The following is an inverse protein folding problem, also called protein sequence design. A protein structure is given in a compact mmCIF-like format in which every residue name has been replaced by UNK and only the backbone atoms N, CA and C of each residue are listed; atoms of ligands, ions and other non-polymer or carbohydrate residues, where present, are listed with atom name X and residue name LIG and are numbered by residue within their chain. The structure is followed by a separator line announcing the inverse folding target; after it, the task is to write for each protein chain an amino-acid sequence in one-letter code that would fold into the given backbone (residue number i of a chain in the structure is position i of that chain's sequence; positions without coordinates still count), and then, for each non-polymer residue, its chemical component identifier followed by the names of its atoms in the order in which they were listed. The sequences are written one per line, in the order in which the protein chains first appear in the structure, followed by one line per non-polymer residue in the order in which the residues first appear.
data_IF_042683007714
#
_entry.id   IF_042683007714
#
_cell.length_a   1.000
_cell.length_b   1.000
_cell.length_c   1.000
_cell.angle_alpha   90.00
_cell.angle_beta   90.00
_cell.angle_gamma   90.00
#
_symmetry.space_group_name_H-M   'P 1'
#
loop_
_entity.id
_entity.type
_entity.pdbx_description
1 polymer ?
#
# COMPACT_ATOMS: atom_id res chain seq x y z
N UNK A 1 61.04 20.53 -0.96
CA UNK A 1 59.94 19.30 -0.82
C UNK A 1 59.47 19.19 0.51
N UNK A 2 57.96 19.09 0.37
CA UNK A 2 56.80 18.17 0.88
C UNK A 2 55.82 19.05 0.78
N UNK A 3 54.69 18.35 -0.07
CA UNK A 3 53.20 18.19 -0.65
C UNK A 3 53.08 17.91 0.87
N UNK A 4 51.64 18.20 1.62
CA UNK A 4 50.18 17.81 1.06
C UNK A 4 49.07 18.38 1.66
N UNK A 5 48.09 18.80 1.31
CA UNK A 5 46.97 18.60 1.58
C UNK A 5 46.50 18.17 2.75
N UNK A 6 45.42 19.07 3.80
CA UNK A 6 44.55 18.07 4.66
C UNK A 6 42.89 18.50 3.38
N UNK A 7 42.72 17.10 3.24
CA UNK A 7 41.14 16.87 2.80
C UNK A 7 40.01 16.89 3.35
N UNK A 8 38.80 17.76 2.87
CA UNK A 8 37.84 18.02 3.29
C UNK A 8 37.09 17.08 3.55
N UNK A 9 36.74 17.02 4.66
CA UNK A 9 36.14 16.22 5.46
C UNK A 9 34.17 16.71 5.18
N UNK A 10 33.41 16.20 3.82
CA UNK A 10 32.55 16.45 3.70
C UNK A 10 31.87 15.62 4.89
N UNK A 11 31.29 16.03 5.57
CA UNK A 11 30.23 15.29 7.03
C UNK A 11 29.05 14.39 5.50
N UNK A 12 29.28 13.51 5.78
CA UNK A 12 28.17 12.37 4.90
C UNK A 12 27.09 12.24 6.39
N UNK A 13 25.99 13.13 5.36
CA UNK A 13 24.85 12.71 6.72
C UNK A 13 23.97 11.89 5.88
N UNK A 14 24.17 10.53 6.31
CA UNK A 14 23.42 9.26 6.08
C UNK A 14 22.10 9.52 6.07
N UNK A 15 21.50 9.05 4.64
CA UNK A 15 19.83 9.43 4.62
C UNK A 15 19.43 7.92 4.80
N UNK A 16 19.19 8.13 6.63
CA UNK A 16 18.12 6.78 6.59
C UNK A 16 17.16 7.01 5.09
N UNK A 17 17.20 6.34 3.97
CA UNK A 17 16.26 5.86 4.04
C UNK A 17 15.70 4.16 4.14
N UNK A 18 15.01 4.71 5.05
CA UNK A 18 13.99 3.60 5.64
C UNK A 18 13.97 2.71 4.34
N UNK A 19 14.07 1.53 4.08
CA UNK A 19 13.44 0.69 2.79
C UNK A 19 12.48 0.34 3.38
N UNK A 20 11.20 1.44 3.16
CA UNK A 20 9.53 0.78 3.10
C UNK A 20 9.68 0.35 2.14
N UNK A 21 9.10 -1.43 1.78
CA UNK A 21 9.05 -1.69 1.14
C UNK A 21 7.74 -1.30 0.20
N UNK A 22 8.54 -0.82 -1.17
CA UNK A 22 7.67 0.21 -2.20
C UNK A 22 6.49 -0.61 -2.90
N UNK A 23 5.63 -1.56 -1.65
CA UNK A 23 4.53 -2.71 -2.84
C UNK A 23 3.25 -2.86 -1.81
N UNK A 24 2.63 -2.99 -1.84
CA UNK A 24 1.35 -2.83 -1.04
C UNK A 24 0.33 -3.44 -2.35
N UNK A 25 0.43 -5.26 -2.30
CA UNK A 25 -0.74 -6.05 -2.56
C UNK A 25 -2.01 -6.02 -1.05
N UNK A 26 -3.27 -5.94 -2.01
CA UNK A 26 -3.99 -6.70 -1.39
C UNK A 26 -4.95 -7.23 -1.89
N UNK A 27 -5.80 -8.41 -1.62
CA UNK A 27 -6.55 -9.38 -2.33
C UNK A 27 -7.71 -9.46 -1.29
N UNK A 28 -9.08 -9.93 -1.65
CA UNK A 28 -9.84 -10.34 -0.85
C UNK A 28 -9.56 -11.76 -0.81
N UNK A 29 -10.27 -11.37 1.11
CA UNK A 29 -9.97 -12.60 1.90
C UNK A 29 -10.32 -13.93 1.70
N UNK A 30 -11.73 -14.08 0.79
CA UNK A 30 -12.36 -15.19 0.25
C UNK A 30 -12.12 -16.13 -1.12
N UNK A 31 -10.64 -14.92 -1.58
CA UNK A 31 -10.58 -16.05 -2.79
C UNK A 31 -10.80 -15.71 -4.11
N UNK A 32 -10.56 -16.54 -5.03
CA UNK A 32 -10.94 -15.89 -6.53
C UNK A 32 -12.40 -16.81 -6.49
N UNK A 33 -13.11 -16.07 -6.70
CA UNK A 33 -14.38 -16.64 -7.03
C UNK A 33 -15.14 -15.49 -8.28
N UNK A 34 -16.03 -15.84 -8.62
CA UNK A 34 -16.93 -14.88 -8.95
C UNK A 34 -17.18 -13.16 -8.54
N UNK A 35 -16.90 -13.18 -7.68
CA UNK A 35 -16.58 -11.58 -6.86
C UNK A 35 -15.27 -11.50 -6.44
N UNK A 36 -14.18 -10.99 -7.29
CA UNK A 36 -13.08 -11.08 -6.75
C UNK A 36 -12.31 -9.45 -7.12
N UNK A 37 -11.78 -9.17 -5.85
CA UNK A 37 -10.75 -8.05 -5.64
C UNK A 37 -9.55 -8.22 -5.69
N UNK A 38 -8.24 -7.00 -6.19
CA UNK A 38 -7.38 -7.23 -5.86
C UNK A 38 -6.54 -5.53 -6.09
N UNK A 39 -6.24 -4.97 -5.16
CA UNK A 39 -5.33 -3.94 -5.04
C UNK A 39 -3.80 -3.92 -5.16
N UNK A 40 -3.11 -3.35 -6.07
CA UNK A 40 -1.48 -3.48 -6.00
C UNK A 40 -1.09 -2.24 -6.59
N UNK A 41 -0.05 -1.47 -5.37
CA UNK A 41 -0.10 -0.20 -5.59
C UNK A 41 2.54 -0.69 -5.36
N UNK A 42 2.28 0.45 -5.98
CA UNK A 42 3.80 0.84 -6.15
C UNK A 42 4.35 2.22 -6.14
N UNK A 43 5.11 2.38 -4.90
CA UNK A 43 5.28 3.58 -4.30
C UNK A 43 4.69 4.46 -4.21
N UNK A 44 3.56 4.78 -4.72
CA UNK A 44 2.14 5.92 -4.64
C UNK A 44 1.19 5.66 -5.37
N UNK A 45 1.49 4.72 -6.45
CA UNK A 45 0.43 4.61 -7.43
C UNK A 45 -0.09 2.54 -8.05
N UNK A 46 -1.16 2.93 -7.89
CA UNK A 46 -1.17 1.73 -8.58
C UNK A 46 -3.01 1.27 -9.48
N UNK A 47 -3.48 0.05 -8.94
CA UNK A 47 -4.63 -0.12 -9.75
C UNK A 47 -5.55 -0.91 -9.20
N UNK A 48 -6.60 -0.90 -8.87
CA UNK A 48 -7.85 -1.88 -8.16
C UNK A 48 -8.39 -2.36 -9.46
N UNK A 49 -8.67 -3.52 -9.07
CA UNK A 49 -9.39 -4.58 -10.24
C UNK A 49 -10.05 -5.37 -9.08
N UNK A 50 -11.40 -4.96 -9.66
CA UNK A 50 -12.28 -6.07 -9.42
C UNK A 50 -13.60 -6.47 -10.08
N UNK A 51 -14.30 -7.64 -9.85
CA UNK A 51 -15.24 -8.63 -10.30
C UNK A 51 -16.61 -8.13 -9.67
N UNK A 52 -17.84 -8.34 -10.58
CA UNK A 52 -18.82 -8.68 -9.52
C UNK A 52 -19.81 -9.54 -10.67
N UNK A 53 -19.95 -10.86 -10.57
CA UNK A 53 -20.69 -11.78 -11.68
C UNK A 53 -19.96 -11.78 -12.94
N UNK A 54 -20.42 -11.28 -13.77
CA UNK A 54 -19.80 -10.93 -15.45
C UNK A 54 -18.94 -10.10 -15.36
N UNK A 55 -19.45 -8.55 -14.99
CA UNK A 55 -18.51 -7.67 -15.13
C UNK A 55 -16.95 -7.64 -14.35
N UNK A 56 -16.66 -7.01 -14.64
CA UNK A 56 -14.77 -6.88 -14.27
C UNK A 56 -14.80 -5.10 -14.68
N UNK A 57 -14.52 -4.49 -13.19
CA UNK A 57 -13.85 -3.27 -13.17
C UNK A 57 -12.00 -2.95 -13.12
N UNK A 58 -11.83 -2.22 -13.48
CA UNK A 58 -10.56 -1.40 -13.14
C UNK A 58 -10.21 0.31 -12.77
N UNK A 59 -9.83 0.54 -11.76
CA UNK A 59 -9.40 1.99 -11.83
C UNK A 59 -8.02 2.29 -10.94
N UNK A 60 -7.76 3.31 -11.26
CA UNK A 60 -6.02 3.98 -10.87
C UNK A 60 -6.35 4.06 -9.04
N UNK A 61 -5.60 3.87 -8.65
CA UNK A 61 -5.60 4.35 -7.16
C UNK A 61 -4.37 4.82 -6.71
N UNK A 62 -4.15 5.64 -5.82
CA UNK A 62 -2.83 6.24 -4.85
C UNK A 62 -3.06 6.36 -3.42
N UNK A 63 -2.11 6.33 -3.28
CA UNK A 63 -1.34 6.09 -2.21
C UNK A 63 -1.63 7.27 -1.39
N UNK A 64 -2.89 7.56 -0.36
CA UNK A 64 -2.51 9.03 1.06
C UNK A 64 -1.76 8.94 1.74
N UNK A 65 -1.79 7.67 2.69
CA UNK A 65 -1.10 7.23 3.57
C UNK A 65 -0.98 5.88 3.64
N UNK A 66 0.22 5.40 4.38
CA UNK A 66 0.35 4.53 4.60
C UNK A 66 0.97 4.28 6.16
N UNK A 67 0.27 3.83 7.30
CA UNK A 67 0.85 3.93 8.85
C UNK A 67 0.82 2.20 8.95
N UNK A 68 0.27 1.53 8.14
CA UNK A 68 0.50 -0.72 8.47
C UNK A 68 1.85 -0.23 9.24
N UNK A 69 2.15 -0.48 10.42
CA UNK A 69 2.98 -0.05 11.16
C UNK A 69 3.12 -1.66 10.98
N UNK A 70 5.03 -2.22 10.82
CA UNK A 70 5.42 -3.11 10.98
C UNK A 70 5.66 -3.75 12.22
N UNK A 71 5.18 -3.54 12.91
CA UNK A 71 4.91 -3.72 14.49
C UNK A 71 4.21 -4.65 15.59
N UNK A 72 4.59 -5.77 15.98
CA UNK A 72 3.48 -7.02 17.13
C UNK A 72 2.75 -5.81 17.62
N UNK A 73 2.34 -4.41 17.32
CA UNK A 73 1.02 -4.06 18.20
C UNK A 73 -0.07 -4.26 17.29
N UNK A 74 -1.35 -4.16 16.80
CA UNK A 74 -2.08 -4.13 16.28
C UNK A 74 -2.70 -2.56 15.87
N UNK A 75 -2.81 -2.40 14.88
CA UNK A 75 -2.95 -0.80 14.51
C UNK A 75 -2.37 -0.24 13.34
N UNK A 76 -2.76 0.84 12.40
CA UNK A 76 -2.31 0.98 11.11
C UNK A 76 -3.53 1.30 10.43
N UNK A 77 -3.43 2.53 9.62
CA UNK A 77 -4.18 2.86 8.46
C UNK A 77 -3.98 2.94 7.07
N UNK A 78 -4.11 2.77 6.04
CA UNK A 78 -3.84 2.64 5.06
C UNK A 78 -5.05 3.49 4.44
N UNK A 79 -4.65 4.66 3.48
CA UNK A 79 -5.90 5.58 3.13
C UNK A 79 -5.51 5.31 1.83
N UNK A 80 -6.59 5.24 0.62
CA UNK A 80 -6.06 5.14 -0.71
C UNK A 80 -7.29 6.41 -1.73
N UNK A 81 -7.18 7.07 -2.21
CA UNK A 81 -7.69 7.58 -3.41
C UNK A 81 -7.70 7.21 -4.70
N UNK A 82 -8.94 6.42 -5.30
CA UNK A 82 -9.57 6.33 -6.70
C UNK A 82 -9.56 7.48 -7.84
N UNK A 83 -9.33 6.98 -9.06
CA UNK A 83 -9.32 8.44 -9.54
C UNK A 83 -10.82 9.26 -10.15
N UNK A 84 -11.97 8.63 -9.47
CA UNK A 84 -13.29 9.34 -9.32
C UNK A 84 -13.20 9.91 -8.05
N UNK A 85 -12.04 10.22 -7.05
CA UNK A 85 -12.26 10.75 -5.94
C UNK A 85 -12.84 10.23 -4.57
N UNK A 86 -13.22 8.81 -4.98
CA UNK A 86 -13.41 7.92 -3.35
C UNK A 86 -12.22 7.42 -2.84
N UNK A 87 -12.80 7.87 -1.09
CA UNK A 87 -11.43 7.48 -0.44
C UNK A 87 -11.83 6.27 -0.14
N UNK A 88 -10.93 4.81 -0.15
CA UNK A 88 -10.90 3.78 0.69
C UNK A 88 -9.92 3.67 1.96
N UNK A 89 -10.61 3.68 2.99
CA UNK A 89 -9.68 3.72 4.37
C UNK A 89 -9.64 1.79 4.51
N UNK A 90 -8.45 1.63 4.94
CA UNK A 90 -8.17 0.12 5.42
C UNK A 90 -7.66 0.45 7.24
N UNK A 91 -8.40 -0.51 7.58
CA UNK A 91 -7.61 -0.63 8.98
C UNK A 91 -7.37 -1.83 9.53
N UNK A 92 -6.24 -2.23 10.44
CA UNK A 92 -5.89 -3.53 10.90
C UNK A 92 -4.55 -3.49 11.06
N UNK A 93 -4.05 -4.63 10.82
CA UNK A 93 -2.72 -5.13 11.15
C UNK A 93 -1.93 -5.77 10.14
N UNK A 94 -0.80 -6.03 9.68
CA UNK A 94 -0.41 -6.43 8.42
C UNK A 94 -0.77 -7.98 8.51
N UNK A 95 -1.21 -8.42 7.03
CA UNK A 95 -1.56 -9.52 6.90
C UNK A 95 -3.31 -9.72 6.51
N UNK A 96 -4.29 -8.37 7.36
CA UNK A 96 -5.72 -8.49 7.23
C UNK A 96 -6.10 -7.17 7.55
N UNK A 97 -6.73 -6.43 6.79
CA UNK A 97 -7.42 -5.16 6.48
C UNK A 97 -9.11 -5.04 6.62
N UNK A 98 -9.49 -4.23 7.62
CA UNK A 98 -10.90 -4.18 6.96
C UNK A 98 -11.00 -2.91 5.98
N UNK A 99 -11.74 -3.57 5.16
CA UNK A 99 -12.29 -1.29 4.43
C UNK A 99 -13.28 -0.83 5.05
N UNK A 100 -13.11 0.23 5.32
CA UNK A 100 -14.29 1.57 5.16
C UNK A 100 -14.72 2.29 4.12
N UNK A 101 -16.03 2.14 3.37
CA UNK A 101 -16.04 2.41 1.80
C UNK A 101 -15.75 1.89 0.71
N UNK A 102 -15.44 0.50 1.08
CA UNK A 102 -15.29 -0.39 -0.20
C UNK A 102 -17.26 -0.74 -0.47
N UNK A 103 -18.27 -0.39 0.44
CA UNK A 103 -19.18 -1.23 0.69
C UNK A 103 -20.39 -0.38 -1.17
N UNK A 104 -19.95 1.12 -0.91
CA UNK A 104 -20.18 1.95 -2.41
C UNK A 104 -19.93 1.28 -3.69
N UNK A 105 -18.78 0.24 -4.24
CA UNK A 105 -18.37 0.15 -4.66
C UNK A 105 -18.45 -1.29 -5.14
N UNK A 106 -19.10 -2.14 -4.44
CA UNK A 106 -19.10 -3.89 -3.90
C UNK A 106 -17.66 -3.92 -3.95
N UNK A 107 -16.92 -3.40 -3.84
CA UNK A 107 -15.49 -4.33 -3.33
C UNK A 107 -15.97 -5.12 -1.77
N UNK A 108 -15.07 -6.10 -1.42
CA UNK A 108 -15.32 -6.59 -0.77
C UNK A 108 -14.97 -5.79 0.76
N UNK A 109 -15.38 -6.43 2.06
CA UNK A 109 -15.14 -5.91 2.90
C UNK A 109 -13.68 -5.96 3.72
N UNK A 110 -13.15 -7.75 3.83
CA UNK A 110 -12.20 -7.55 4.32
C UNK A 110 -10.91 -8.33 3.06
N UNK A 111 -9.67 -7.97 3.33
CA UNK A 111 -8.94 -7.55 2.58
C UNK A 111 -7.65 -8.77 3.17
N UNK A 112 -6.89 -8.91 2.61
CA UNK A 112 -4.89 -9.79 2.85
C UNK A 112 -4.52 -8.77 2.51
N UNK A 113 -3.18 -8.70 2.93
CA UNK A 113 -2.25 -7.31 3.31
C UNK A 113 -0.88 -8.79 2.64
N UNK A 114 -0.54 -9.05 1.19
CA UNK A 114 0.62 -9.59 1.50
C UNK A 114 1.88 -8.10 1.09
N UNK A 115 2.75 -8.20 2.91
CA UNK A 115 3.94 -7.83 1.93
C UNK A 115 5.05 -8.47 2.05
N UNK A 116 6.03 -7.97 0.42
CA UNK A 116 7.09 -8.72 0.13
C UNK A 116 7.94 -8.79 1.40
N UNK A 117 8.14 -10.22 2.11
CA UNK A 117 9.29 -10.16 2.84
C UNK A 117 11.13 -10.18 2.17
#
# INVERSE_FOLDING_TARGET
MKVVLPVAVASIVLSLTACRSSEIHLYDAEGYGPNTAEISIKDHAGMVYWRWGTQTFAMKVTLIKDDLVHATIPGGTLELKMADGTRLSFEGTQGRLVCVGCGQLRLPRNWLAKGSD
#
